data_IF_827182743506
#
_entry.id   IF_827182743506
#
_cell.length_a   1.000
_cell.length_b   1.000
_cell.length_c   1.000
_cell.angle_alpha   90.00
_cell.angle_beta   90.00
_cell.angle_gamma   90.00
#
_symmetry.space_group_name_H-M   'P 1'
#
loop_
_entity.id
_entity.type
_entity.pdbx_description
1 polymer ?
#
# COMPACT_ATOMS: atom_id res chain seq x y z
N UNK A 1 -17.98 -51.84 -38.10
CA UNK A 1 -18.89 -50.42 -37.71
C UNK A 1 -18.22 -49.70 -38.70
N UNK A 2 -17.90 -48.74 -39.79
CA UNK A 2 -17.32 -48.13 -40.23
C UNK A 2 -17.75 -46.52 -39.73
N UNK A 3 -16.80 -45.79 -38.93
CA UNK A 3 -17.82 -44.12 -38.59
C UNK A 3 -17.43 -43.21 -39.58
N UNK A 4 -18.31 -42.62 -39.96
CA UNK A 4 -18.57 -41.65 -40.85
C UNK A 4 -17.97 -40.78 -40.42
N UNK A 5 -17.13 -40.43 -41.28
CA UNK A 5 -15.78 -39.56 -41.26
C UNK A 5 -16.30 -37.94 -41.00
N UNK A 6 -18.02 -37.68 -40.92
CA UNK A 6 -18.75 -36.36 -40.54
C UNK A 6 -18.75 -36.72 -39.03
N UNK A 7 -19.05 -37.98 -38.29
CA UNK A 7 -19.41 -37.90 -36.57
C UNK A 7 -18.27 -37.27 -36.05
N UNK A 8 -16.76 -38.20 -36.80
CA UNK A 8 -15.66 -38.04 -36.59
C UNK A 8 -15.11 -36.64 -36.37
N UNK A 9 -15.06 -35.85 -37.47
CA UNK A 9 -15.06 -34.30 -37.14
C UNK A 9 -15.65 -33.42 -36.04
N UNK A 10 -16.82 -33.47 -36.14
CA UNK A 10 -18.12 -32.88 -34.96
C UNK A 10 -17.68 -33.24 -33.61
N UNK A 11 -16.83 -34.96 -33.79
CA UNK A 11 -16.32 -34.50 -32.31
C UNK A 11 -14.98 -33.95 -31.67
N UNK A 12 -14.21 -34.61 -32.87
CA UNK A 12 -13.08 -33.71 -33.17
C UNK A 12 -12.74 -32.17 -32.42
N UNK A 13 -13.89 -31.51 -33.02
CA UNK A 13 -14.05 -29.81 -32.86
C UNK A 13 -14.82 -29.68 -31.89
N UNK A 14 -15.72 -30.62 -30.81
CA UNK A 14 -16.17 -30.44 -29.26
C UNK A 14 -15.10 -30.71 -28.46
N UNK A 15 -14.53 -31.42 -28.88
CA UNK A 15 -12.83 -31.79 -27.94
C UNK A 15 -11.97 -30.56 -28.03
N UNK A 16 -12.03 -29.74 -29.13
CA UNK A 16 -10.70 -28.72 -28.81
C UNK A 16 -11.24 -27.51 -28.40
N UNK A 17 -12.79 -27.29 -28.71
CA UNK A 17 -13.46 -26.01 -27.85
C UNK A 17 -13.61 -26.17 -26.47
N UNK A 18 -13.72 -27.53 -26.17
CA UNK A 18 -13.73 -27.76 -24.57
C UNK A 18 -12.10 -27.79 -23.74
N UNK A 19 -11.23 -28.09 -24.71
CA UNK A 19 -9.86 -27.73 -23.89
C UNK A 19 -9.76 -26.24 -23.92
N UNK A 20 -10.10 -25.38 -24.99
CA UNK A 20 -9.45 -23.78 -25.30
C UNK A 20 -10.40 -23.77 -24.02
N UNK A 21 -12.00 -23.57 -23.68
CA UNK A 21 -12.33 -23.00 -22.70
C UNK A 21 -11.79 -23.28 -21.22
N UNK A 22 -11.22 -24.48 -21.26
CA UNK A 22 -10.65 -24.75 -19.90
C UNK A 22 -9.49 -24.15 -19.90
N UNK A 23 -8.52 -23.79 -20.90
CA UNK A 23 -7.12 -23.49 -20.59
C UNK A 23 -7.61 -21.78 -20.41
N UNK A 24 -8.33 -21.47 -21.17
CA UNK A 24 -8.81 -19.81 -21.03
C UNK A 24 -8.84 -19.82 -19.39
N UNK A 25 -10.16 -20.78 -18.89
CA UNK A 25 -10.48 -20.51 -17.47
C UNK A 25 -9.32 -20.94 -16.62
N UNK A 26 -8.90 -21.89 -16.85
CA UNK A 26 -7.30 -22.02 -15.87
C UNK A 26 -6.50 -20.62 -16.01
N UNK A 27 -6.21 -19.92 -16.98
CA UNK A 27 -5.43 -18.85 -17.19
C UNK A 27 -6.03 -17.55 -16.39
N UNK A 28 -7.35 -17.54 -16.74
CA UNK A 28 -8.09 -16.13 -15.67
C UNK A 28 -7.93 -16.57 -14.13
N UNK A 29 -8.16 -17.55 -13.94
CA UNK A 29 -8.39 -17.99 -12.34
C UNK A 29 -6.42 -17.67 -12.05
N UNK A 30 -5.67 -18.91 -12.47
CA UNK A 30 -4.06 -18.40 -12.19
C UNK A 30 -3.64 -16.93 -12.03
N UNK A 31 -4.02 -16.02 -12.93
CA UNK A 31 -3.72 -14.39 -12.96
C UNK A 31 -4.36 -14.12 -11.85
N UNK A 32 -5.26 -13.90 -11.55
CA UNK A 32 -6.33 -13.55 -10.11
C UNK A 32 -5.75 -14.13 -8.69
N UNK A 33 -5.42 -15.11 -8.59
CA UNK A 33 -4.64 -15.67 -7.18
C UNK A 33 -3.17 -15.58 -7.60
N UNK A 34 -2.99 -15.32 -8.51
CA UNK A 34 -1.50 -14.57 -8.14
C UNK A 34 -1.38 -13.39 -7.95
N UNK A 35 -2.31 -12.36 -8.91
CA UNK A 35 -2.51 -11.31 -8.30
C UNK A 35 -2.55 -11.15 -6.72
N UNK A 36 -3.84 -11.70 -6.19
CA UNK A 36 -4.53 -11.73 -4.83
C UNK A 36 -3.22 -12.23 -3.25
N UNK A 37 -2.36 -13.02 -4.64
CA UNK A 37 -1.06 -14.00 -3.34
C UNK A 37 -0.22 -12.83 -3.03
N UNK A 38 0.19 -12.17 -4.27
CA UNK A 38 1.59 -11.24 -4.46
C UNK A 38 1.19 -10.01 -3.58
N UNK A 39 -0.64 -9.80 -3.43
CA UNK A 39 -1.20 -8.92 -3.00
C UNK A 39 -0.93 -8.87 -1.59
N UNK A 40 -1.53 -10.13 -1.00
CA UNK A 40 -1.63 -10.68 0.25
C UNK A 40 0.47 -10.96 1.06
N UNK A 41 0.61 -11.19 0.30
CA UNK A 41 2.25 -11.01 0.78
C UNK A 41 2.92 -9.78 0.88
N UNK A 42 2.54 -9.10 -0.03
CA UNK A 42 2.97 -7.59 0.07
C UNK A 42 2.60 -6.60 0.71
N UNK A 43 1.13 -6.94 1.47
CA UNK A 43 0.70 -6.26 2.65
C UNK A 43 0.89 -6.88 3.53
N UNK A 44 1.50 -8.12 4.02
CA UNK A 44 1.96 -8.28 5.00
C UNK A 44 3.46 -8.00 5.55
N UNK A 45 4.05 -7.88 4.18
CA UNK A 45 5.44 -7.30 4.25
C UNK A 45 5.53 -5.71 4.41
N UNK A 46 3.99 -4.74 3.66
CA UNK A 46 4.05 -3.58 3.97
C UNK A 46 4.27 -3.30 5.93
N UNK A 47 3.38 -3.76 6.41
CA UNK A 47 3.55 -3.83 8.26
C UNK A 47 4.14 -4.13 8.42
N UNK A 48 5.34 -5.42 8.26
CA UNK A 48 6.58 -5.35 8.83
C UNK A 48 7.26 -3.83 8.58
N UNK A 49 7.33 -4.20 7.72
CA UNK A 49 8.29 -2.07 6.82
C UNK A 49 7.49 -1.17 7.74
N UNK A 50 6.49 -1.04 7.87
CA UNK A 50 6.12 -0.02 8.94
C UNK A 50 6.38 -0.08 10.29
N UNK A 51 6.41 -1.63 11.01
CA UNK A 51 6.71 -1.65 12.42
C UNK A 51 8.47 -1.44 12.15
N UNK A 52 9.34 -1.54 11.44
CA UNK A 52 10.38 -1.57 11.39
C UNK A 52 10.96 0.12 11.13
N UNK A 53 9.69 1.03 10.45
CA UNK A 53 10.45 2.06 10.24
C UNK A 53 10.09 2.79 11.48
N UNK A 54 8.73 2.48 12.60
CA UNK A 54 8.47 2.93 13.49
C UNK A 54 9.66 3.12 14.63
N UNK A 55 9.79 1.87 14.51
CA UNK A 55 11.01 1.30 15.28
C UNK A 55 12.28 2.26 15.22
N UNK A 56 13.05 2.70 13.89
CA UNK A 56 13.74 3.22 13.23
C UNK A 56 13.60 4.90 13.79
N UNK A 57 12.00 5.35 13.49
CA UNK A 57 11.46 6.49 14.19
C UNK A 57 12.21 7.18 15.48
N UNK A 58 11.73 5.89 16.56
CA UNK A 58 11.65 6.24 18.07
C UNK A 58 13.13 5.70 18.44
N UNK A 59 14.16 5.26 18.21
CA UNK A 59 15.07 4.76 18.50
C UNK A 59 16.41 5.16 17.51
N UNK A 60 16.37 5.16 16.65
CA UNK A 60 17.72 5.22 15.48
C UNK A 60 18.21 7.28 15.39
N UNK A 61 19.00 7.66 15.15
CA UNK A 61 19.15 8.93 14.48
C UNK A 61 18.34 9.34 13.49
N UNK A 62 18.36 10.90 13.78
CA UNK A 62 16.88 11.66 13.00
C UNK A 62 17.61 11.72 11.17
N UNK A 63 18.40 11.35 10.76
CA UNK A 63 18.86 10.79 9.50
C UNK A 63 18.32 10.14 8.86
N UNK A 64 18.63 8.60 9.52
CA UNK A 64 18.38 7.01 9.57
C UNK A 64 16.75 7.14 9.84
N UNK A 65 16.19 7.86 10.37
CA UNK A 65 14.78 7.83 10.41
C UNK A 65 13.85 8.34 9.73
N UNK A 66 14.67 9.61 9.30
CA UNK A 66 14.46 10.33 7.48
C UNK A 66 14.32 9.78 6.46
N UNK A 67 15.36 8.59 5.99
CA UNK A 67 15.82 7.79 5.17
C UNK A 67 14.54 6.43 5.27
N UNK A 68 14.58 5.81 6.45
CA UNK A 68 13.17 4.64 6.68
C UNK A 68 12.44 5.24 6.35
N UNK A 69 11.90 6.29 6.93
CA UNK A 69 10.47 7.20 6.35
C UNK A 69 10.38 7.63 5.12
N UNK A 70 10.94 8.06 4.60
CA UNK A 70 11.11 8.10 2.55
C UNK A 70 10.77 6.85 2.25
N UNK A 71 11.64 5.78 2.13
CA UNK A 71 11.90 4.98 2.01
C UNK A 71 10.27 4.18 2.28
N UNK A 72 9.85 4.64 2.97
CA UNK A 72 7.99 3.73 3.25
C UNK A 72 6.86 4.56 2.73
N UNK A 73 7.20 5.63 2.49
CA UNK A 73 6.15 6.40 1.77
C UNK A 73 6.74 5.87 0.31
N UNK A 74 7.66 5.85 -0.14
CA UNK A 74 7.90 5.52 -2.04
C UNK A 74 7.02 4.43 -1.66
N UNK A 75 6.90 3.47 -1.06
CA UNK A 75 6.54 2.24 -1.16
C UNK A 75 4.82 2.29 -1.28
N UNK A 76 4.04 2.96 0.15
CA UNK A 76 2.81 3.47 -0.19
C UNK A 76 2.25 4.14 -1.06
N UNK A 77 2.90 5.18 -2.04
CA UNK A 77 2.47 5.63 -3.24
C UNK A 77 2.30 4.68 -4.29
N UNK A 78 3.26 3.77 -4.14
CA UNK A 78 3.17 2.77 -5.33
C UNK A 78 1.69 1.86 -5.28
N UNK A 79 1.61 1.63 -3.45
CA UNK A 79 0.30 1.10 -3.43
C UNK A 79 -1.00 1.86 -3.34
N UNK A 80 -0.83 3.21 -3.19
CA UNK A 80 -1.95 3.91 -3.32
C UNK A 80 -2.51 4.01 -5.01
N UNK A 81 -1.20 3.89 -5.89
CA UNK A 81 -1.93 3.84 -7.37
C UNK A 81 -2.56 2.63 -7.68
N UNK A 82 -2.31 1.34 -6.95
CA UNK A 82 -3.09 0.08 -6.77
C UNK A 82 -4.27 0.41 -6.14
N UNK A 83 -4.39 0.90 -4.89
CA UNK A 83 -5.27 0.63 -4.19
C UNK A 83 -5.91 2.34 -3.80
N UNK A 84 -6.48 3.23 -4.79
CA UNK A 84 -6.61 4.54 -4.49
C UNK A 84 -7.33 5.23 -2.98
N UNK A 85 -8.50 4.06 -2.63
CA UNK A 85 -9.34 4.02 -1.91
C UNK A 85 -9.10 3.82 -0.68
N UNK A 86 -8.17 2.67 -0.28
CA UNK A 86 -7.85 2.06 0.46
C UNK A 86 -7.23 3.60 1.61
N UNK A 87 -8.23 3.30 2.56
CA UNK A 87 -8.13 4.11 3.62
C UNK A 87 -7.05 4.00 4.98
N UNK A 88 -6.46 2.73 4.99
CA UNK A 88 -4.88 2.28 5.78
C UNK A 88 -3.83 2.70 5.10
N UNK A 89 -3.71 2.40 3.74
CA UNK A 89 -2.87 3.05 2.96
C UNK A 89 -2.18 4.61 3.13
N UNK A 90 -3.66 5.64 2.96
CA UNK A 90 -4.07 6.47 2.89
C UNK A 90 -3.64 7.28 4.57
N UNK A 91 -3.64 6.45 5.60
CA UNK A 91 -3.83 6.86 7.30
C UNK A 91 -2.14 6.31 7.42
N UNK A 92 -1.36 5.57 6.65
CA UNK A 92 -0.10 5.40 7.17
C UNK A 92 1.02 6.25 6.18
N UNK A 93 0.81 6.84 4.95
CA UNK A 93 1.04 8.28 4.33
C UNK A 93 1.34 9.24 5.12
N UNK A 94 -0.11 9.53 5.59
CA UNK A 94 -0.54 10.39 6.63
C UNK A 94 0.52 10.49 7.64
N UNK A 95 0.24 9.57 8.66
CA UNK A 95 1.37 9.86 9.54
C UNK A 95 2.91 9.52 9.39
N UNK A 96 3.41 8.96 8.18
CA UNK A 96 4.66 9.46 7.39
C UNK A 96 5.13 10.98 7.69
N UNK A 97 4.28 11.11 7.02
CA UNK A 97 4.56 13.03 6.44
C UNK A 97 4.54 13.41 7.62
N UNK A 98 3.48 13.40 8.72
CA UNK A 98 3.41 13.82 10.10
C UNK A 98 4.52 13.65 11.18
N UNK A 99 5.24 12.40 10.93
CA UNK A 99 6.81 12.20 11.80
C UNK A 99 7.95 12.54 10.84
N UNK A 100 7.99 12.70 9.47
CA UNK A 100 8.89 13.65 8.76
C UNK A 100 8.90 14.99 9.26
N UNK A 101 7.65 15.89 9.07
CA UNK A 101 7.29 17.17 9.18
C UNK A 101 8.01 17.34 11.10
N UNK A 102 7.65 16.09 11.91
CA UNK A 102 8.33 16.40 13.41
C UNK A 102 9.95 16.45 13.71
N UNK A 103 10.64 15.45 12.40
CA UNK A 103 11.67 15.63 12.50
C UNK A 103 12.67 16.50 12.04
N UNK A 104 11.93 16.97 10.89
CA UNK A 104 12.92 18.53 10.18
C UNK A 104 12.07 19.59 11.01
N UNK A 105 11.24 19.44 11.86
CA UNK A 105 11.02 20.84 12.86
C UNK A 105 12.59 20.88 13.57
N UNK A 106 12.50 19.30 14.10
CA UNK A 106 13.52 19.42 15.30
C UNK A 106 14.92 19.62 14.45
N UNK A 107 15.10 19.69 13.49
CA UNK A 107 16.26 19.92 12.51
C UNK A 107 16.68 21.26 12.19
N UNK A 108 15.74 22.10 12.50
CA UNK A 108 15.41 23.58 12.31
C UNK A 108 14.85 23.64 10.40
N UNK A 109 15.26 22.44 9.73
CA UNK A 109 14.49 22.63 8.43
C UNK A 109 13.26 23.20 8.06
N UNK A 110 12.98 24.34 7.98
CA UNK A 110 11.43 24.87 7.64
C UNK A 110 11.07 24.44 6.32
N UNK A 111 11.99 24.20 5.30
CA UNK A 111 11.59 24.13 3.75
C UNK A 111 10.92 22.66 3.67
N UNK A 112 11.40 21.95 4.41
CA UNK A 112 11.17 20.32 4.27
C UNK A 112 10.00 19.84 5.33
N UNK A 113 10.02 20.77 6.55
CA UNK A 113 9.03 20.90 7.36
C UNK A 113 7.87 21.37 6.48
N UNK A 114 7.75 22.24 5.95
CA UNK A 114 6.16 23.21 5.72
C UNK A 114 6.18 21.90 4.62
N UNK A 115 6.73 21.30 3.60
CA UNK A 115 6.48 20.65 2.61
C UNK A 115 5.80 19.58 3.10
N UNK A 116 6.41 19.00 4.32
CA UNK A 116 5.78 17.40 4.80
C UNK A 116 4.41 17.93 5.21
N UNK A 117 4.30 18.93 6.18
CA UNK A 117 3.19 19.07 6.94
C UNK A 117 1.73 19.13 5.46
N UNK A 118 2.42 19.80 5.17
CA UNK A 118 1.30 20.30 3.80
C UNK A 118 0.76 19.09 2.58
N UNK A 119 1.64 17.94 2.49
CA UNK A 119 1.75 16.57 2.08
C UNK A 119 0.40 15.96 3.07
N UNK A 120 1.09 15.65 4.39
CA UNK A 120 -0.06 15.74 5.33
C UNK A 120 -1.36 15.92 5.11
N UNK A 121 -1.60 16.98 5.39
CA UNK A 121 -2.82 18.06 5.30
C UNK A 121 -3.59 17.75 4.09
N UNK A 122 -2.59 18.02 2.84
CA UNK A 122 -3.53 17.23 1.63
C UNK A 122 -4.43 16.16 1.86
N UNK A 123 -3.59 15.07 2.12
CA UNK A 123 -4.23 13.34 2.62
C UNK A 123 -5.16 13.55 3.66
N UNK A 124 -5.22 14.44 4.67
CA UNK A 124 -6.05 14.00 5.54
C UNK A 124 -7.54 14.72 4.60
N UNK A 125 -7.13 16.09 4.08
CA UNK A 125 -8.08 16.17 3.56
C UNK A 125 -9.48 15.52 2.23
N UNK A 126 -8.45 14.65 1.54
CA UNK A 126 -8.66 13.78 1.06
C UNK A 126 -9.48 12.40 1.65
N UNK A 127 -9.07 12.03 3.15
CA UNK A 127 -9.90 11.23 4.07
C UNK A 127 -11.07 11.45 4.48
N UNK A 128 -11.43 13.02 4.49
CA UNK A 128 -12.37 13.70 5.86
C UNK A 128 -12.31 13.35 6.76
N UNK A 129 -11.08 13.69 7.23
CA UNK A 129 -10.50 13.54 8.39
C UNK A 129 -10.99 14.86 9.14
N UNK A 130 -10.74 14.75 10.54
CA UNK A 130 -11.04 16.18 11.40
C UNK A 130 -9.64 16.98 11.09
N UNK A 131 -9.43 16.92 10.76
CA UNK A 131 -7.33 17.01 10.99
C UNK A 131 -7.00 18.39 9.81
N UNK A 132 -7.37 19.50 10.19
CA UNK A 132 -7.53 21.10 9.18
C UNK A 132 -6.28 21.53 9.79
N UNK A 133 -5.86 21.80 10.19
CA UNK A 133 -4.67 22.31 11.15
C UNK A 133 -3.05 21.67 11.20
N UNK A 134 -1.87 22.34 10.96
CA UNK A 134 -0.51 21.72 11.48
C UNK A 134 -1.05 21.38 13.23
N UNK A 135 -1.70 22.08 14.38
CA UNK A 135 -1.63 21.53 15.60
C UNK A 135 -2.71 21.19 15.18
N UNK A 136 -3.39 20.37 15.01
CA UNK A 136 -4.46 19.03 14.84
C UNK A 136 -3.57 18.20 14.48
N UNK A 137 -2.72 17.73 13.08
CA UNK A 137 -2.32 17.05 12.50
C UNK A 137 -0.98 16.92 13.97
N UNK A 138 -0.10 17.69 14.42
CA UNK A 138 0.36 17.33 15.77
C UNK A 138 -0.17 16.40 16.99
N UNK A 139 -1.26 16.64 16.99
CA UNK A 139 -2.14 16.32 18.05
C UNK A 139 -2.28 15.44 17.80
N UNK A 140 -2.91 14.71 16.74
CA UNK A 140 -3.37 13.86 16.36
C UNK A 140 -2.62 12.80 16.30
N UNK A 141 -0.90 13.40 15.61
CA UNK A 141 0.35 12.03 15.75
C UNK A 141 0.86 11.70 16.98
N UNK A 142 0.68 12.59 17.83
CA UNK A 142 1.12 12.81 19.48
C UNK A 142 0.01 11.43 20.14
N UNK A 143 -1.18 11.38 19.77
CA UNK A 143 -2.13 10.49 20.58
C UNK A 143 -1.57 9.03 19.37
N UNK A 144 -1.45 8.86 18.26
CA UNK A 144 -0.97 7.77 17.32
C UNK A 144 0.33 7.28 18.13
N UNK A 145 1.14 8.15 18.34
CA UNK A 145 2.56 7.59 19.03
C UNK A 145 2.53 7.34 20.21
N UNK A 146 1.31 7.68 21.19
CA UNK A 146 1.38 7.37 22.58
C UNK A 146 0.86 5.98 22.59
N UNK A 147 -0.34 5.76 22.08
CA UNK A 147 -1.21 4.30 21.54
C UNK A 147 0.22 3.17 21.30
N UNK A 148 0.46 3.51 20.35
CA UNK A 148 2.05 2.34 19.85
C UNK A 148 2.74 2.48 20.35
N UNK A 149 3.42 2.93 21.97
CA UNK A 149 4.35 3.08 22.47
C UNK A 149 3.95 2.08 23.72
N UNK A 150 2.81 1.91 23.67
CA UNK A 150 2.13 0.88 25.03
C UNK A 150 2.19 -0.24 24.48
N UNK A 151 2.42 -0.69 23.40
CA UNK A 151 1.99 -2.13 22.70
C UNK A 151 4.14 -2.19 22.34
#
# INVERSE_FOLDING_TARGET
MQLNKKTLFTSILCLTISLFVGAIGAFLIINNTVKDTILSSNFQYMQEWEAKTYQAYKKEDSKTAIWALNNLIDILKRYKKVYPHNKVIQTDLLLSYARLAKLYRAQGDNVAYRKSVSKALHIAREQDNNIKSEKDLLNFLEKIDEIKSIK
#
